data_IF_657108536579
#
_entry.id   IF_657108536579
#
_cell.length_a   1.000
_cell.length_b   1.000
_cell.length_c   1.000
_cell.angle_alpha   90.00
_cell.angle_beta   90.00
_cell.angle_gamma   90.00
#
_symmetry.space_group_name_H-M   'P 1'
#
loop_
_entity.id
_entity.type
_entity.pdbx_description
1 polymer ?
#
# COMPACT_ATOMS: atom_id res chain seq x y z
N UNK A 1 12.81 -21.84 -12.85
CA UNK A 1 12.42 -23.26 -11.18
C UNK A 1 11.21 -22.51 -10.43
N UNK A 2 10.08 -22.30 -10.56
CA UNK A 2 8.84 -21.93 -10.07
C UNK A 2 8.61 -22.91 -9.11
N UNK A 3 9.35 -23.03 -7.50
CA UNK A 3 8.71 -24.68 -6.85
C UNK A 3 8.83 -23.43 -4.79
N UNK A 4 8.11 -22.97 -4.56
CA UNK A 4 7.79 -22.47 -3.14
C UNK A 4 6.43 -22.49 -2.54
N UNK A 5 5.47 -22.66 -3.21
CA UNK A 5 3.91 -22.54 -2.58
C UNK A 5 2.86 -23.87 -3.06
N UNK A 6 3.78 -24.98 -2.76
CA UNK A 6 2.99 -26.55 -2.58
C UNK A 6 3.29 -26.59 -0.79
N UNK A 7 1.88 -26.37 -0.48
CA UNK A 7 1.25 -27.25 0.88
C UNK A 7 1.85 -26.20 2.29
N UNK A 8 3.34 -26.89 2.06
CA UNK A 8 4.03 -26.18 3.04
C UNK A 8 4.25 -24.79 3.37
N UNK A 9 4.49 -24.45 1.88
CA UNK A 9 4.35 -22.76 1.48
C UNK A 9 2.89 -22.17 1.80
N UNK A 10 1.64 -22.95 2.04
CA UNK A 10 0.71 -22.19 2.67
C UNK A 10 0.67 -21.56 3.74
N UNK A 11 0.61 -22.51 4.85
CA UNK A 11 1.06 -21.71 5.99
C UNK A 11 1.87 -20.13 5.67
N UNK A 12 3.07 -20.45 5.76
CA UNK A 12 4.28 -19.61 5.84
C UNK A 12 3.82 -17.99 5.07
N UNK A 13 2.75 -18.13 3.66
CA UNK A 13 2.48 -17.32 3.02
C UNK A 13 0.91 -16.70 3.72
N UNK A 14 0.15 -17.81 4.78
CA UNK A 14 -0.62 -16.37 5.49
C UNK A 14 0.08 -16.38 6.61
N UNK A 15 1.49 -16.87 7.56
CA UNK A 15 1.61 -15.85 8.07
C UNK A 15 2.73 -14.94 7.71
N UNK A 16 2.96 -14.48 6.51
CA UNK A 16 3.19 -13.51 5.58
C UNK A 16 2.25 -12.46 5.67
N UNK A 17 1.15 -12.68 4.89
CA UNK A 17 -0.26 -12.08 4.74
C UNK A 17 -0.37 -11.47 6.21
N UNK A 18 -0.80 -12.17 7.39
CA UNK A 18 -0.67 -11.62 8.38
C UNK A 18 -0.13 -10.69 9.32
N UNK A 19 1.15 -11.22 9.22
CA UNK A 19 2.33 -10.02 9.22
C UNK A 19 2.32 -9.00 8.66
N UNK A 20 2.01 -8.55 7.38
CA UNK A 20 2.17 -7.94 6.83
C UNK A 20 0.99 -6.96 7.21
N UNK A 21 -0.05 -7.42 6.89
CA UNK A 21 -1.15 -6.38 7.38
C UNK A 21 -0.80 -5.77 8.85
N UNK A 22 -0.53 -6.45 9.82
CA UNK A 22 0.01 -5.97 11.21
C UNK A 22 0.84 -4.93 10.95
N UNK A 23 1.69 -5.54 10.33
CA UNK A 23 2.96 -3.94 10.08
C UNK A 23 2.76 -2.69 9.43
N UNK A 24 1.77 -3.15 8.25
CA UNK A 24 0.97 -2.16 7.56
C UNK A 24 -0.14 -1.51 7.71
N UNK A 25 -0.58 -1.92 9.07
CA UNK A 25 -2.05 -0.86 9.39
C UNK A 25 -1.94 0.29 9.65
N UNK A 26 -2.54 1.09 9.11
CA UNK A 26 -2.85 2.61 9.46
C UNK A 26 -3.15 2.94 10.50
N UNK A 27 -2.52 3.84 11.44
CA UNK A 27 -2.58 4.60 12.69
C UNK A 27 -4.57 5.32 12.24
N UNK A 28 -4.87 5.68 14.05
CA UNK A 28 -6.41 6.17 14.08
C UNK A 28 -6.16 7.03 14.86
N UNK A 29 -6.12 8.22 14.49
CA UNK A 29 -5.57 9.45 15.02
C UNK A 29 -6.68 10.80 14.58
N UNK A 30 -6.62 11.66 14.90
CA UNK A 30 -7.51 12.76 14.55
C UNK A 30 -7.31 13.61 13.02
N UNK A 31 -6.30 13.42 12.78
CA UNK A 31 -5.75 13.24 10.82
C UNK A 31 -6.19 12.35 10.39
N UNK A 32 -6.83 12.20 9.41
CA UNK A 32 -6.70 11.03 8.15
C UNK A 32 -5.50 11.26 7.88
N UNK A 33 -5.20 12.34 6.97
CA UNK A 33 -4.14 12.81 6.28
C UNK A 33 -2.32 12.85 7.18
N UNK A 34 -2.47 12.72 8.13
CA UNK A 34 -1.44 12.37 8.81
C UNK A 34 -1.25 11.11 8.83
N UNK A 35 -1.98 10.07 9.21
CA UNK A 35 -2.74 8.38 9.28
C UNK A 35 -2.16 7.85 7.81
N UNK A 36 -2.83 8.61 6.59
CA UNK A 36 -2.08 7.90 5.38
C UNK A 36 -0.35 8.39 5.05
N UNK A 37 -0.16 9.88 5.40
CA UNK A 37 1.00 10.00 5.38
C UNK A 37 2.08 9.10 6.25
N UNK A 38 1.95 8.83 7.54
CA UNK A 38 2.53 7.83 7.92
C UNK A 38 2.49 6.80 7.63
N UNK A 39 1.15 5.84 7.25
CA UNK A 39 1.25 4.60 6.68
C UNK A 39 2.37 4.10 5.67
N UNK A 40 2.06 5.77 4.38
CA UNK A 40 2.72 5.63 3.12
C UNK A 40 4.09 5.14 3.59
N UNK A 41 4.93 6.06 4.72
CA UNK A 41 6.09 5.75 5.37
C UNK A 41 6.62 4.36 5.57
N UNK A 42 5.61 3.58 6.23
CA UNK A 42 5.69 2.89 6.86
C UNK A 42 6.01 1.36 5.95
N UNK A 43 5.26 1.64 4.95
CA UNK A 43 5.43 0.40 3.76
C UNK A 43 6.59 0.46 3.03
N UNK A 44 6.81 2.25 2.53
CA UNK A 44 8.15 2.16 1.95
C UNK A 44 9.57 1.51 3.22
N UNK A 45 9.45 1.89 4.15
CA UNK A 45 9.89 1.44 5.32
C UNK A 45 9.99 -0.08 5.50
N UNK A 46 9.12 -1.00 5.65
CA UNK A 46 8.74 -2.78 5.17
C UNK A 46 9.45 -2.78 4.01
N UNK A 47 9.14 -2.15 2.67
CA UNK A 47 9.71 -2.45 2.08
C UNK A 47 11.28 -2.31 1.29
N UNK A 48 12.14 -2.05 1.99
CA UNK A 48 13.20 -1.88 2.58
C UNK A 48 13.81 -2.99 2.70
N UNK A 49 13.37 -4.02 3.63
CA UNK A 49 13.43 -5.34 4.29
C UNK A 49 13.35 -6.47 3.45
N UNK A 50 13.63 -7.23 4.29
CA UNK A 50 12.83 -9.16 3.63
C UNK A 50 11.46 -8.98 3.04
N UNK A 51 10.09 -8.10 4.15
CA UNK A 51 9.18 -8.22 3.56
C UNK A 51 9.09 -7.40 1.68
N UNK A 52 9.66 -6.50 1.32
CA UNK A 52 10.16 -5.99 0.06
C UNK A 52 10.41 -6.93 -0.84
N UNK A 53 11.44 -7.81 -0.51
CA UNK A 53 11.70 -8.99 -1.29
C UNK A 53 10.58 -10.00 -1.72
N UNK A 54 9.87 -10.31 -0.52
CA UNK A 54 8.75 -11.48 -0.65
C UNK A 54 7.98 -10.50 -1.73
N UNK A 55 7.67 -9.55 -1.59
CA UNK A 55 6.56 -8.92 -2.18
C UNK A 55 7.31 -8.56 -3.85
N UNK A 56 8.13 -8.26 -4.01
CA UNK A 56 8.47 -8.10 -5.51
C UNK A 56 8.60 -10.08 -6.24
N UNK A 57 9.07 -11.23 -5.47
CA UNK A 57 8.80 -12.35 -5.75
C UNK A 57 7.69 -12.52 -5.91
N UNK A 58 6.55 -11.88 -5.39
CA UNK A 58 5.08 -12.34 -4.94
C UNK A 58 4.88 -11.66 -6.60
N UNK A 59 4.95 -10.76 -6.76
CA UNK A 59 4.25 -10.40 -7.82
C UNK A 59 4.89 -10.46 -9.17
N UNK A 60 6.24 -10.73 -9.27
CA UNK A 60 7.03 -11.38 -10.37
C UNK A 60 6.24 -12.81 -10.52
N UNK A 61 5.63 -13.55 -9.65
CA UNK A 61 5.21 -15.00 -10.07
C UNK A 61 4.19 -14.80 -10.66
N UNK A 62 3.35 -14.04 -10.06
CA UNK A 62 2.04 -13.78 -10.14
C UNK A 62 1.56 -13.14 -11.50
N UNK A 63 2.69 -13.07 -12.49
CA UNK A 63 2.72 -12.35 -13.94
C UNK A 63 2.58 -13.88 -14.71
N UNK A 64 2.81 -14.69 -14.34
CA UNK A 64 2.77 -16.26 -14.79
C UNK A 64 2.09 -17.57 -14.22
N UNK A 65 1.85 -17.19 -13.24
CA UNK A 65 1.42 -18.73 -12.05
C UNK A 65 -0.73 -17.62 -12.07
N UNK A 66 -1.83 -18.33 -12.48
CA UNK A 66 -2.73 -17.52 -11.96
C UNK A 66 -3.21 -17.93 -10.49
N UNK A 67 -3.02 -19.26 -9.76
CA UNK A 67 -2.66 -19.27 -8.37
C UNK A 67 -2.14 -18.05 -7.56
N UNK A 68 -0.98 -18.03 -8.06
CA UNK A 68 0.11 -16.86 -7.05
C UNK A 68 -0.51 -16.15 -7.18
N UNK A 69 -1.49 -15.31 -8.53
CA UNK A 69 -1.55 -14.00 -8.49
C UNK A 69 -3.17 -14.07 -7.98
N UNK A 70 -4.20 -14.89 -8.00
CA UNK A 70 -5.56 -14.79 -7.13
C UNK A 70 -5.20 -14.70 -5.68
N UNK A 71 -4.19 -15.37 -4.93
CA UNK A 71 -3.41 -15.19 -3.92
C UNK A 71 -3.16 -13.83 -3.64
N UNK A 72 -2.41 -13.37 -4.46
CA UNK A 72 -1.48 -11.88 -4.57
C UNK A 72 -2.86 -10.47 -4.37
N UNK A 73 -3.71 -11.05 -5.18
CA UNK A 73 -5.12 -10.04 -5.35
C UNK A 73 -5.61 -10.18 -4.03
N UNK A 74 -6.51 -11.27 -3.83
CA UNK A 74 -7.08 -11.35 -2.39
C UNK A 74 -6.66 -11.66 -1.33
N UNK A 75 -5.44 -12.21 -0.91
CA UNK A 75 -4.74 -11.95 0.14
C UNK A 75 -3.70 -11.08 0.40
N UNK A 76 -3.50 -10.86 -0.32
CA UNK A 76 -2.32 -9.41 -0.94
C UNK A 76 -3.08 -7.68 -0.61
N UNK A 77 -3.28 -7.66 -2.26
CA UNK A 77 -3.81 -6.09 -2.53
C UNK A 77 -5.09 -6.11 -1.91
N UNK A 78 -6.11 -6.51 -1.86
CA UNK A 78 -7.60 -6.52 -1.64
C UNK A 78 -7.77 -5.54 0.01
N UNK A 79 -7.31 -6.76 1.18
CA UNK A 79 -7.45 -6.30 2.81
C UNK A 79 -6.62 -4.27 2.57
N UNK A 80 -5.24 -4.15 1.83
CA UNK A 80 -4.83 -2.75 2.12
C UNK A 80 -5.26 -1.94 1.19
N UNK A 81 -5.86 -2.40 -0.03
CA UNK A 81 -7.05 -0.99 -0.64
C UNK A 81 -8.17 -1.04 0.13
N UNK A 82 -8.92 -1.69 0.99
CA UNK A 82 -9.88 -1.43 1.55
C UNK A 82 -9.45 -0.82 2.76
N UNK A 83 -8.51 -1.26 3.77
CA UNK A 83 -7.69 0.19 4.51
C UNK A 83 -7.46 1.35 4.81
N UNK A 84 -7.09 0.91 2.91
CA UNK A 84 -6.96 2.81 2.57
C UNK A 84 -7.91 3.27 2.16
N UNK A 85 -8.96 2.83 1.75
CA UNK A 85 -10.49 3.12 1.12
C UNK A 85 -11.38 3.69 2.70
N UNK A 86 -10.79 3.39 3.53
CA UNK A 86 -11.36 3.05 5.39
C UNK A 86 -10.96 4.84 5.49
N UNK A 87 -9.01 4.84 5.37
CA UNK A 87 -8.60 5.91 5.73
C UNK A 87 -9.21 7.14 4.91
N UNK A 88 -9.17 6.98 3.70
CA UNK A 88 -9.95 7.91 2.86
C UNK A 88 -11.09 8.52 3.00
N UNK A 89 -11.76 7.54 3.43
CA UNK A 89 -13.74 8.24 3.80
C UNK A 89 -13.33 8.45 5.44
N UNK A 90 -12.68 8.44 5.71
CA UNK A 90 -12.35 8.79 7.32
C UNK A 90 -12.38 10.37 7.30
N UNK A 91 -11.03 10.79 5.98
CA UNK A 91 -10.52 12.24 6.29
C UNK A 91 -12.11 12.96 5.08
N UNK A 92 -12.61 12.04 4.35
CA UNK A 92 -13.79 12.64 3.78
C UNK A 92 -14.98 12.86 4.89
N UNK A 93 -14.68 12.40 6.13
CA UNK A 93 -15.94 12.67 6.89
C UNK A 93 -15.40 13.48 7.88
N UNK A 94 -14.15 13.68 8.60
CA UNK A 94 -13.03 14.90 8.85
C UNK A 94 -13.18 15.90 8.21
N UNK A 95 -13.87 16.12 7.18
CA UNK A 95 -13.37 17.67 5.89
C UNK A 95 -11.96 17.66 5.52
N UNK A 96 -11.34 16.56 6.01
CA UNK A 96 -9.71 16.74 5.20
C UNK A 96 -9.74 16.64 3.44
N UNK A 97 -10.40 15.61 3.12
CA UNK A 97 -10.77 15.50 1.57
C UNK A 97 -11.74 16.28 1.17
N UNK A 98 -11.38 16.57 -0.56
CA UNK A 98 -12.90 16.68 -1.06
C UNK A 98 -14.04 15.30 -1.31
N UNK A 99 -15.04 14.97 -0.90
CA UNK A 99 -15.83 13.94 -1.08
C UNK A 99 -16.33 13.46 -2.61
N UNK A 100 -15.95 14.01 -3.49
CA UNK A 100 -16.02 13.53 -5.16
C UNK A 100 -14.72 13.20 -5.74
N UNK A 101 -13.88 12.69 -5.03
CA UNK A 101 -12.72 11.95 -5.25
C UNK A 101 -12.63 10.41 -5.49
N UNK A 102 -12.39 10.36 -6.91
CA UNK A 102 -12.03 9.06 -7.29
C UNK A 102 -11.33 8.14 -5.87
N UNK A 103 -11.45 7.36 -4.88
CA UNK A 103 -10.87 6.82 -3.89
C UNK A 103 -9.83 5.47 -4.60
N UNK A 104 -9.95 4.89 -5.82
CA UNK A 104 -9.15 3.77 -6.18
C UNK A 104 -7.84 4.91 -6.93
N UNK A 105 -8.35 5.67 -7.71
CA UNK A 105 -7.43 6.42 -8.37
C UNK A 105 -6.39 7.35 -7.08
N UNK A 106 -7.03 7.48 -5.79
CA UNK A 106 -5.80 8.12 -5.12
C UNK A 106 -4.91 7.22 -4.29
N UNK A 107 -5.99 5.59 -4.18
CA UNK A 107 -5.04 4.79 -3.63
C UNK A 107 -3.72 4.32 -4.50
N UNK A 108 -3.99 4.26 -5.62
CA UNK A 108 -2.61 3.77 -6.80
C UNK A 108 -2.04 5.25 -7.07
N UNK A 109 -2.19 6.48 -6.90
CA UNK A 109 -1.53 7.25 -7.10
C UNK A 109 -0.30 7.45 -5.61
N UNK A 110 -0.89 7.07 -4.87
CA UNK A 110 -0.38 6.87 -3.30
C UNK A 110 0.97 5.78 -3.25
N UNK A 111 0.29 4.85 -4.37
CA UNK A 111 1.46 3.50 -3.64
C UNK A 111 2.36 3.11 -5.16
N UNK A 112 1.43 3.56 -6.25
CA UNK A 112 2.22 3.20 -7.39
C UNK A 112 3.49 3.62 -7.35
N UNK A 113 3.73 4.84 -7.13
CA UNK A 113 5.48 5.58 -6.86
C UNK A 113 6.45 4.46 -6.39
N UNK A 114 5.96 4.28 -5.26
CA UNK A 114 6.46 2.50 -3.98
C UNK A 114 6.63 1.50 -4.96
N UNK A 115 5.45 1.02 -5.24
CA UNK A 115 5.70 -0.63 -6.31
C UNK A 115 7.27 0.17 -7.31
N UNK A 116 6.81 1.35 -8.10
CA UNK A 116 7.36 1.59 -9.42
C UNK A 116 9.00 1.18 -8.77
N UNK A 117 9.68 2.15 -7.68
CA UNK A 117 10.88 2.01 -7.05
C UNK A 117 11.67 0.67 -6.62
N UNK A 118 10.39 0.22 -6.22
CA UNK A 118 10.73 -1.20 -5.44
C UNK A 118 10.47 -2.26 -6.58
N UNK A 119 10.07 -2.29 -7.49
CA UNK A 119 10.23 -3.62 -8.69
C UNK A 119 11.52 -3.48 -9.75
N UNK A 120 11.68 -1.73 -10.12
CA UNK A 120 12.92 -1.17 -10.75
C UNK A 120 14.14 -1.42 -10.27
N UNK A 121 14.35 -0.93 -9.32
CA UNK A 121 14.95 -0.89 -8.21
C UNK A 121 16.12 0.64 -8.68
N UNK A 122 15.55 1.42 -9.76
CA UNK A 122 16.28 2.70 -10.13
C UNK A 122 16.57 3.59 -9.45
N UNK A 123 15.89 3.65 -7.77
CA UNK A 123 16.16 4.55 -6.90
C UNK A 123 15.59 3.92 -5.59
N UNK A 124 16.03 4.75 -4.49
CA UNK A 124 15.64 4.40 -3.15
C UNK A 124 14.06 5.06 -2.74
N UNK A 125 13.14 4.74 -2.33
CA UNK A 125 12.21 4.98 -1.67
C UNK A 125 12.49 5.46 -0.16
N UNK A 126 13.16 6.53 -0.35
CA UNK A 126 13.57 7.57 0.68
C UNK A 126 12.80 9.05 1.32
N UNK A 127 13.09 9.53 2.13
CA UNK A 127 12.13 9.92 2.97
C UNK A 127 11.80 11.06 2.19
N UNK A 128 12.56 12.26 1.65
CA UNK A 128 12.32 12.92 0.70
C UNK A 128 10.84 12.44 -0.83
N UNK A 129 11.87 11.72 -1.12
CA UNK A 129 10.63 10.77 -2.27
C UNK A 129 9.25 10.69 -1.63
N UNK A 130 9.56 10.09 -0.56
CA UNK A 130 7.94 9.34 0.06
C UNK A 130 7.23 10.79 0.51
N UNK A 131 7.89 12.05 1.00
CA UNK A 131 7.02 13.13 1.81
C UNK A 131 6.81 14.00 0.21
N UNK A 132 7.06 13.74 -0.91
CA UNK A 132 7.35 14.41 -2.30
C UNK A 132 6.10 13.83 -2.50
N UNK A 133 6.14 12.46 -2.82
CA UNK A 133 4.57 11.86 -3.43
C UNK A 133 3.69 11.66 -2.52
N UNK A 134 3.76 11.70 -1.11
CA UNK A 134 1.97 11.41 -0.53
C UNK A 134 1.67 13.09 -1.00
N UNK A 135 2.65 14.36 -0.14
CA UNK A 135 1.96 15.89 -0.41
C UNK A 135 1.73 15.80 -1.53
N UNK A 136 2.17 15.56 -2.40
CA UNK A 136 1.34 15.89 -3.99
C UNK A 136 0.11 15.66 -4.71
N UNK A 137 -0.27 13.75 -4.00
CA UNK A 137 -1.71 13.22 -3.68
C UNK A 137 -2.26 13.98 -2.76
N UNK A 138 -2.26 14.04 -1.36
CA UNK A 138 -2.86 14.47 -0.46
C UNK A 138 -3.19 16.41 -0.29
N UNK A 139 -2.17 17.14 -1.07
CA UNK A 139 -2.83 18.40 -1.40
C UNK A 139 -3.45 18.47 -2.38
N UNK A 140 -3.42 17.34 -3.57
CA UNK A 140 -4.36 17.31 -4.77
C UNK A 140 -5.82 17.00 -4.32
N UNK A 141 -5.81 16.59 -3.45
CA UNK A 141 -7.27 15.82 -2.74
C UNK A 141 -7.81 17.10 -1.84
N UNK A 142 -6.93 17.53 -1.13
CA UNK A 142 -7.04 18.45 0.19
C UNK A 142 -8.84 19.19 -0.19
N UNK A 143 -9.28 19.19 0.89
CA UNK A 143 -10.93 19.85 0.98
C UNK A 143 -10.27 21.54 0.25
N UNK A 144 -11.26 22.24 -0.01
CA UNK A 144 -11.12 23.49 -0.27
C UNK A 144 -11.52 24.70 1.01
N UNK A 145 -10.80 25.46 1.67
CA UNK A 145 -10.82 26.06 2.26
C UNK A 145 -12.45 27.13 2.09
N UNK A 146 -13.27 26.61 3.52
CA UNK A 146 -14.53 27.85 3.23
C UNK A 146 -15.68 26.26 2.42
N UNK A 147 -16.00 25.33 2.30
CA UNK A 147 -17.20 24.47 2.64
C UNK A 147 -17.26 23.45 3.32
#
# INVERSE_FOLDING_TARGET
MYRWWTSKGELAVEAFLHAISVTLAFPVTESARADIAEQHRRVAGAYRGKMGRIVREFIGTAQFDPATSKLFFEGYLKPRRAAAREALLRGIAQKEFRPDIDLEAVIDALYAPIFHRLLLGHAKNDAAFLRFTSDLVLDGIAAVPGS
#
